data_IF_044304992526
#
_entry.id   IF_044304992526
#
_cell.length_a   1.000
_cell.length_b   1.000
_cell.length_c   1.000
_cell.angle_alpha   90.00
_cell.angle_beta   90.00
_cell.angle_gamma   90.00
#
_symmetry.space_group_name_H-M   'P 1'
#
loop_
_entity.id
_entity.type
_entity.pdbx_description
1 polymer ?
#
# COMPACT_ATOMS: atom_id res chain seq x y z
N UNK A 1 -14.18 -25.22 -4.95
CA UNK A 1 -15.34 -24.13 -4.20
C UNK A 1 -14.72 -22.51 -4.68
N UNK A 2 -15.22 -22.59 -6.27
CA UNK A 2 -14.87 -21.07 -7.03
C UNK A 2 -16.43 -20.21 -7.07
N UNK A 3 -16.19 -19.36 -5.67
CA UNK A 3 -17.17 -19.05 -5.11
C UNK A 3 -17.94 -17.86 -6.96
N UNK A 4 -18.61 -17.99 -7.41
CA UNK A 4 -18.99 -16.52 -8.55
C UNK A 4 -19.18 -15.44 -7.53
N UNK A 5 -18.11 -14.59 -7.35
CA UNK A 5 -18.75 -13.28 -7.27
C UNK A 5 -19.29 -12.67 -8.12
N UNK A 6 -20.34 -12.21 -8.76
CA UNK A 6 -21.11 -11.87 -9.39
C UNK A 6 -21.17 -10.34 -9.11
N UNK A 7 -20.12 -9.61 -9.36
CA UNK A 7 -19.45 -8.09 -8.87
C UNK A 7 -20.77 -7.73 -10.16
N UNK A 8 -21.75 -6.81 -9.54
CA UNK A 8 -21.78 -5.64 -10.27
C UNK A 8 -20.74 -5.04 -11.37
N UNK A 9 -21.42 -4.81 -12.54
CA UNK A 9 -20.53 -4.39 -13.38
C UNK A 9 -20.15 -2.76 -13.22
N UNK A 10 -20.86 -2.19 -12.23
CA UNK A 10 -20.67 -0.80 -11.53
C UNK A 10 -19.21 -0.42 -11.08
N UNK A 11 -19.70 -1.71 -10.39
CA UNK A 11 -18.83 -2.24 -8.41
C UNK A 11 -17.20 -2.60 -9.16
N UNK A 12 -17.15 -3.60 -10.35
CA UNK A 12 -16.49 -3.76 -10.81
C UNK A 12 -15.35 -2.86 -11.47
N UNK A 13 -15.91 -2.13 -11.90
CA UNK A 13 -15.55 -0.77 -12.32
C UNK A 13 -14.67 0.22 -11.16
N UNK A 14 -15.95 0.28 -9.90
CA UNK A 14 -15.40 1.53 -9.33
C UNK A 14 -13.90 0.65 -8.78
N UNK A 15 -13.81 -0.72 -8.42
CA UNK A 15 -12.73 -0.91 -7.58
C UNK A 15 -11.58 -1.22 -8.55
N UNK A 16 -11.37 -1.36 -9.89
CA UNK A 16 -10.28 -1.02 -11.01
C UNK A 16 -10.33 0.08 -10.70
N UNK A 17 -10.77 1.14 -11.01
CA UNK A 17 -10.52 2.33 -11.04
C UNK A 17 -9.49 2.80 -9.82
N UNK A 18 -10.04 2.62 -8.83
CA UNK A 18 -9.76 2.88 -7.06
C UNK A 18 -7.96 1.99 -7.19
N UNK A 19 -7.77 1.08 -8.29
CA UNK A 19 -6.54 0.24 -8.10
C UNK A 19 -5.62 1.00 -8.86
N UNK A 20 -6.14 1.01 -10.40
CA UNK A 20 -5.15 2.16 -11.00
C UNK A 20 -4.88 3.35 -10.53
N UNK A 21 -5.65 4.32 -9.25
CA UNK A 21 -5.38 4.84 -8.68
C UNK A 21 -4.63 5.05 -7.64
N UNK A 22 -4.68 3.80 -6.75
CA UNK A 22 -3.36 3.44 -5.99
C UNK A 22 -1.77 3.52 -6.70
N UNK A 23 -2.00 2.64 -7.94
CA UNK A 23 -0.93 2.03 -8.31
C UNK A 23 -0.17 3.44 -8.81
N UNK A 24 -0.38 4.63 -9.40
CA UNK A 24 -0.60 5.25 -9.58
C UNK A 24 0.34 6.64 -8.84
N UNK A 25 -0.25 6.52 -7.92
CA UNK A 25 0.37 7.20 -6.45
C UNK A 25 1.98 6.54 -6.00
N UNK A 26 1.61 5.17 -6.00
CA UNK A 26 2.60 4.75 -5.21
C UNK A 26 3.91 4.36 -6.69
N UNK A 27 3.26 4.42 -7.82
CA UNK A 27 4.36 4.84 -8.73
C UNK A 27 5.12 6.55 -9.13
N UNK A 28 4.33 7.02 -8.50
CA UNK A 28 4.47 8.67 -8.69
C UNK A 28 5.84 8.85 -7.36
N UNK A 29 5.44 8.14 -5.95
CA UNK A 29 6.48 8.55 -4.89
C UNK A 29 7.32 7.25 -5.24
N UNK A 30 7.54 6.28 -5.67
CA UNK A 30 8.94 5.58 -6.36
C UNK A 30 9.53 6.27 -7.16
N UNK A 31 9.26 6.59 -7.92
CA UNK A 31 9.73 7.48 -9.16
C UNK A 31 10.58 8.45 -8.53
N UNK A 32 9.85 9.29 -7.65
CA UNK A 32 10.21 10.64 -6.73
C UNK A 32 11.46 10.47 -6.09
N UNK A 33 11.35 9.13 -5.38
CA UNK A 33 11.88 8.60 -4.23
C UNK A 33 13.53 8.06 -5.09
N UNK A 34 13.35 7.04 -6.02
CA UNK A 34 14.65 6.53 -6.74
C UNK A 34 15.30 7.61 -7.52
N UNK A 35 14.53 8.97 -8.04
CA UNK A 35 15.66 9.71 -8.58
C UNK A 35 16.31 11.04 -8.05
N UNK A 36 15.74 10.78 -6.41
CA UNK A 36 16.33 11.82 -5.27
C UNK A 36 17.33 10.60 -4.89
N UNK A 37 17.19 9.54 -4.62
CA UNK A 37 18.48 8.72 -4.10
C UNK A 37 19.63 8.26 -5.31
N UNK A 38 19.24 8.42 -6.81
CA UNK A 38 20.44 7.85 -7.71
C UNK A 38 20.60 8.78 -8.48
N UNK A 39 20.12 10.00 -9.05
CA UNK A 39 20.01 10.84 -9.80
C UNK A 39 20.87 12.10 -9.19
N UNK A 40 21.99 12.24 -9.50
CA UNK A 40 23.00 13.49 -8.53
C UNK A 40 22.27 14.85 -9.31
N UNK A 41 22.01 15.56 -8.18
CA UNK A 41 21.05 17.20 -8.95
C UNK A 41 22.03 17.81 -9.76
N UNK A 42 23.62 17.61 -9.74
CA UNK A 42 23.89 18.03 -10.46
C UNK A 42 24.71 17.16 -11.89
N UNK A 43 23.93 17.14 -13.12
CA UNK A 43 23.84 17.06 -14.59
C UNK A 43 25.41 16.53 -15.18
N UNK A 44 25.95 15.72 -15.02
CA UNK A 44 27.36 16.07 -15.89
C UNK A 44 27.11 15.67 -17.39
N UNK A 45 26.36 14.64 -17.94
CA UNK A 45 26.07 14.55 -19.01
C UNK A 45 24.48 14.07 -19.59
N UNK A 46 23.69 13.93 -20.10
CA UNK A 46 22.49 14.20 -20.38
C UNK A 46 21.58 12.57 -20.14
N UNK A 47 22.42 11.20 -20.56
CA UNK A 47 22.31 9.96 -20.32
C UNK A 47 22.51 9.34 -18.91
N UNK A 48 21.57 8.49 -18.95
CA UNK A 48 22.26 7.36 -17.63
C UNK A 48 23.80 7.03 -17.59
N UNK A 49 24.51 7.76 -16.76
CA UNK A 49 25.66 6.73 -16.84
C UNK A 49 25.08 4.86 -16.01
N UNK A 50 26.12 3.81 -16.24
CA UNK A 50 26.39 2.99 -15.58
C UNK A 50 25.32 2.66 -14.49
N UNK A 51 26.26 3.62 -13.60
CA UNK A 51 26.17 3.70 -12.11
C UNK A 51 24.57 3.84 -12.05
N UNK A 52 24.04 5.27 -12.40
CA UNK A 52 22.75 5.77 -12.36
C UNK A 52 21.51 4.45 -12.49
N UNK A 53 22.05 3.28 -13.74
CA UNK A 53 21.03 2.87 -14.28
C UNK A 53 21.10 1.68 -13.37
N UNK A 54 22.42 0.98 -12.79
CA UNK A 54 22.22 0.17 -12.09
C UNK A 54 21.46 0.38 -10.54
N UNK A 55 21.85 1.60 -10.19
CA UNK A 55 21.22 2.25 -8.92
C UNK A 55 20.08 2.21 -9.06
N UNK A 56 19.19 2.88 -10.27
CA UNK A 56 17.28 2.65 -10.32
C UNK A 56 16.85 1.44 -10.22
N UNK A 57 17.54 0.56 -10.96
CA UNK A 57 17.42 -0.83 -10.77
C UNK A 57 17.21 -1.96 -9.17
N UNK A 58 18.23 -1.46 -8.61
CA UNK A 58 18.31 -1.70 -7.29
C UNK A 58 17.54 -0.66 -6.37
N UNK A 59 17.19 0.42 -6.45
CA UNK A 59 15.94 0.88 -5.91
C UNK A 59 14.80 0.77 -6.23
N UNK A 60 14.14 0.40 -7.41
CA UNK A 60 12.84 -0.05 -7.60
C UNK A 60 12.73 -0.99 -6.83
N UNK A 61 13.70 -2.06 -7.05
CA UNK A 61 13.41 -3.50 -6.05
C UNK A 61 13.62 -3.81 -5.04
N UNK A 62 14.07 -3.21 -4.13
CA UNK A 62 13.89 -2.62 -2.63
C UNK A 62 12.89 -1.85 -2.40
N UNK A 63 12.47 -0.59 -2.94
CA UNK A 63 11.45 -0.27 -2.89
C UNK A 63 9.84 -0.71 -2.80
N UNK A 64 10.15 -1.69 -3.76
CA UNK A 64 8.84 -2.72 -3.91
C UNK A 64 8.62 -3.83 -2.92
N UNK A 65 10.15 -4.57 -2.35
CA UNK A 65 10.10 -5.16 -1.18
C UNK A 65 9.71 -4.39 0.28
N UNK A 66 10.07 -3.61 0.33
CA UNK A 66 9.45 -2.52 1.20
C UNK A 66 7.89 -2.15 1.18
N UNK A 67 7.91 -1.90 0.14
CA UNK A 67 6.08 -1.46 -0.14
C UNK A 67 5.73 -2.77 0.67
N UNK A 68 6.01 -3.80 0.05
CA UNK A 68 5.12 -4.88 0.34
C UNK A 68 5.28 -5.06 2.03
N UNK A 69 6.26 -5.29 2.33
CA UNK A 69 6.61 -5.39 3.60
C UNK A 69 5.71 -4.90 4.97
N UNK A 70 5.88 -3.34 4.60
CA UNK A 70 4.79 -2.34 5.35
C UNK A 70 3.46 -2.81 4.86
N UNK A 71 3.10 -2.74 3.61
CA UNK A 71 1.53 -3.67 3.64
C UNK A 71 1.08 -4.72 4.30
N UNK A 72 2.03 -5.75 4.12
CA UNK A 72 1.88 -7.07 5.39
C UNK A 72 1.47 -5.99 6.60
N UNK A 73 2.42 -5.61 7.37
CA UNK A 73 2.37 -5.28 8.57
C UNK A 73 1.46 -4.04 8.88
N UNK A 74 0.44 -3.22 8.11
CA UNK A 74 -0.41 -2.34 8.02
C UNK A 74 -1.69 -3.10 8.11
N UNK A 75 -2.24 -4.46 7.17
CA UNK A 75 -2.81 -5.37 7.65
C UNK A 75 -2.95 -6.06 8.79
N UNK A 76 -1.76 -6.58 9.31
CA UNK A 76 -1.72 -7.07 10.89
C UNK A 76 -2.09 -6.45 11.50
N UNK A 77 -1.67 -4.65 11.40
CA UNK A 77 -2.46 -4.18 12.55
C UNK A 77 -3.97 -3.83 12.54
N UNK A 78 -4.35 -3.50 11.14
CA UNK A 78 -6.03 -2.99 11.15
C UNK A 78 -6.82 -4.59 11.32
N UNK A 79 -6.14 -5.54 11.02
CA UNK A 79 -7.44 -6.91 12.04
C UNK A 79 -7.13 -6.46 13.29
N UNK A 80 -6.00 -6.15 13.87
CA UNK A 80 -5.36 -5.97 15.61
C UNK A 80 -6.54 -5.39 16.28
N UNK A 81 -6.54 -4.16 15.35
CA UNK A 81 -7.29 -2.81 16.09
C UNK A 81 -8.96 -3.39 15.69
N UNK A 82 -9.64 -3.68 14.60
CA UNK A 82 -10.81 -4.34 14.34
C UNK A 82 -10.90 -4.85 15.57
N UNK A 83 -10.18 -6.56 15.63
CA UNK A 83 -10.54 -7.40 17.03
C UNK A 83 -10.51 -6.75 18.16
N UNK A 84 -9.81 -5.58 18.60
CA UNK A 84 -10.03 -4.50 20.15
C UNK A 84 -11.16 -3.75 19.92
N UNK A 85 -11.06 -3.21 18.82
CA UNK A 85 -12.96 -2.03 18.47
C UNK A 85 -14.24 -3.37 19.27
N UNK A 86 -14.11 -5.13 18.25
CA UNK A 86 -15.22 -5.84 18.86
C UNK A 86 -15.13 -6.06 19.99
N UNK A 87 -13.98 -6.38 20.59
CA UNK A 87 -14.35 -6.37 22.00
C UNK A 87 -14.42 -5.14 22.97
N UNK A 88 -14.36 -4.15 22.38
CA UNK A 88 -14.55 -2.93 23.48
C UNK A 88 -15.96 -2.87 23.32
N UNK A 89 -16.53 -2.70 22.03
CA UNK A 89 -18.11 -2.68 22.08
C UNK A 89 -19.00 -4.08 23.16
N UNK A 90 -18.04 -5.41 22.81
CA UNK A 90 -19.03 -6.45 23.70
C UNK A 90 -18.85 -6.20 25.35
N UNK A 91 -17.64 -5.48 25.68
CA UNK A 91 -17.51 -5.08 26.84
C UNK A 91 -18.68 -3.95 27.77
N UNK A 92 -18.78 -2.55 26.59
CA UNK A 92 -19.62 -1.88 26.86
C UNK A 92 -21.06 -2.71 26.71
N UNK A 93 -21.64 -3.49 25.57
CA UNK A 93 -23.26 -3.83 25.86
C UNK A 93 -23.21 -4.82 27.10
N UNK A 94 -22.36 -5.57 27.53
CA UNK A 94 -22.29 -6.15 28.98
C UNK A 94 -22.24 -5.28 30.70
N UNK A 95 -21.89 -4.12 29.95
CA UNK A 95 -21.57 -3.30 31.17
C UNK A 95 -22.93 -2.48 31.80
N UNK A 96 -24.10 -2.13 30.62
CA UNK A 96 -25.17 -1.42 30.52
C UNK A 96 -26.34 -2.60 31.30
N UNK A 97 -25.94 -4.27 30.93
CA UNK A 97 -27.04 -4.85 31.48
C UNK A 97 -27.14 -5.24 32.85
N UNK A 98 -25.99 -4.97 33.37
CA UNK A 98 -25.71 -5.16 34.81
C UNK A 98 -26.44 -4.11 35.91
N UNK A 99 -26.48 -2.86 35.63
CA UNK A 99 -26.77 -1.69 36.03
C UNK A 99 -28.56 -1.55 36.25
N UNK A 100 -29.47 -2.40 35.59
CA UNK A 100 -30.66 -2.42 35.34
C UNK A 100 -31.40 -3.84 36.65
#
# INVERSE_FOLDING_TARGET
MAGNIQLDPSKLQLVADLEIEMMSDMYNRMTAACQKKCIPTKYKEPDLSKGESVCLDRCVAKYLDIHERIGKKLTTLSMQDEELMKKMQEQQATAQTQTK
#
